data_IF_396075516971
#
_entry.id   IF_396075516971
#
_cell.length_a   1.000
_cell.length_b   1.000
_cell.length_c   1.000
_cell.angle_alpha   90.00
_cell.angle_beta   90.00
_cell.angle_gamma   90.00
#
_symmetry.space_group_name_H-M   'P 1'
#
loop_
_entity.id
_entity.type
_entity.pdbx_description
1 polymer ?
#
# COMPACT_ATOMS: atom_id res chain seq x y z
N UNK A 1 -3.80 14.62 16.03
CA UNK A 1 -2.94 13.63 15.81
C UNK A 1 -3.26 13.06 14.26
N UNK A 2 -2.31 13.10 13.12
CA UNK A 2 -2.21 12.67 12.00
C UNK A 2 -2.45 11.27 11.71
N UNK A 3 -1.45 10.30 12.85
CA UNK A 3 -0.54 8.99 12.58
C UNK A 3 -1.24 8.32 13.86
N UNK A 4 -1.96 7.43 13.97
CA UNK A 4 -1.84 6.51 15.03
C UNK A 4 -0.95 5.62 15.61
N UNK A 5 0.02 5.54 14.76
CA UNK A 5 1.06 4.50 15.11
C UNK A 5 2.23 5.13 13.71
N UNK A 6 3.81 4.64 13.86
CA UNK A 6 4.72 4.90 12.92
C UNK A 6 5.61 3.64 12.80
N UNK A 7 5.79 2.86 12.08
CA UNK A 7 6.40 1.85 12.38
C UNK A 7 7.54 1.65 11.27
N UNK A 8 8.98 1.71 11.84
CA UNK A 8 10.23 1.59 10.63
C UNK A 8 10.77 0.51 11.37
N UNK A 9 11.51 -0.59 10.02
CA UNK A 9 12.46 -1.33 10.15
C UNK A 9 13.17 -1.81 9.34
N UNK A 10 14.15 -2.44 9.28
CA UNK A 10 15.10 -3.29 8.00
C UNK A 10 14.32 -4.20 7.50
N UNK A 11 13.90 -3.99 5.88
CA UNK A 11 13.44 -4.75 4.96
C UNK A 11 13.90 -5.98 5.27
N UNK A 12 14.58 -6.84 6.15
CA UNK A 12 15.63 -7.72 5.68
C UNK A 12 14.94 -8.88 5.20
N UNK A 13 13.50 -9.02 5.23
CA UNK A 13 12.56 -10.45 5.08
C UNK A 13 11.65 -9.77 4.21
N UNK A 14 11.62 -8.36 3.58
CA UNK A 14 10.76 -7.95 2.13
C UNK A 14 9.71 -6.89 3.04
N UNK A 15 9.13 -6.50 2.30
CA UNK A 15 7.48 -5.30 2.66
C UNK A 15 6.39 -5.87 3.56
N UNK A 16 6.43 -7.56 2.71
CA UNK A 16 5.23 -9.09 2.93
C UNK A 16 5.35 -8.89 4.35
N UNK A 17 6.28 -8.97 5.02
CA UNK A 17 6.59 -9.58 6.40
C UNK A 17 6.11 -8.99 7.27
N UNK A 18 6.75 -7.44 6.60
CA UNK A 18 5.90 -6.44 7.73
C UNK A 18 4.27 -5.93 8.07
N UNK A 19 4.19 -5.81 6.67
CA UNK A 19 2.67 -6.05 6.09
C UNK A 19 1.96 -6.73 7.19
N UNK A 20 2.17 -8.14 7.23
CA UNK A 20 1.45 -9.72 7.77
C UNK A 20 1.95 -9.50 9.06
N UNK A 21 2.85 -9.03 9.82
CA UNK A 21 3.54 -8.65 11.20
C UNK A 21 2.54 -7.33 12.07
N UNK A 22 1.98 -6.39 11.00
CA UNK A 22 1.59 -5.22 11.69
C UNK A 22 0.11 -5.72 11.59
N UNK A 23 -0.57 -6.38 10.54
CA UNK A 23 -2.04 -7.08 10.69
C UNK A 23 -2.37 -7.82 11.53
N UNK A 24 -1.03 -8.64 12.09
CA UNK A 24 -1.31 -9.60 13.16
C UNK A 24 -1.26 -9.04 14.18
N UNK A 25 -0.13 -8.00 14.40
CA UNK A 25 -0.36 -7.45 15.85
C UNK A 25 -1.38 -6.90 16.41
N UNK A 26 -2.00 -5.67 15.19
CA UNK A 26 -3.41 -4.95 15.10
C UNK A 26 -4.67 -5.84 15.03
N UNK A 27 -4.37 -7.27 14.77
CA UNK A 27 -5.59 -7.43 14.57
C UNK A 27 -6.58 -7.15 13.37
N UNK A 28 -6.14 -6.62 12.32
CA UNK A 28 -6.61 -5.82 11.48
C UNK A 28 -6.70 -7.57 10.51
N UNK A 29 -8.12 -7.46 9.64
CA UNK A 29 -8.40 -7.63 8.34
C UNK A 29 -7.62 -7.68 7.47
N UNK A 30 -7.01 -8.25 6.50
CA UNK A 30 -6.15 -7.91 5.00
C UNK A 30 -7.63 -6.71 4.13
N UNK A 31 -8.87 -7.28 4.50
CA UNK A 31 -9.65 -6.87 3.82
C UNK A 31 -10.31 -5.16 4.55
N UNK A 32 -10.07 -5.07 5.39
CA UNK A 32 -10.11 -3.97 6.27
C UNK A 32 -8.60 -2.47 6.00
N UNK A 33 -7.59 -3.07 5.56
CA UNK A 33 -6.63 -2.49 5.05
C UNK A 33 -6.05 -2.33 3.31
N UNK A 34 -5.70 -0.64 3.58
CA UNK A 34 -5.23 -0.26 2.01
C UNK A 34 -3.73 0.28 1.85
N UNK A 35 -2.58 -0.13 1.42
CA UNK A 35 -1.58 0.41 1.32
C UNK A 35 -1.55 1.18 -0.08
N UNK A 36 -0.58 2.34 0.49
CA UNK A 36 -0.39 3.26 -0.26
C UNK A 36 1.21 3.87 -0.31
N UNK A 37 1.49 3.20 -1.74
CA UNK A 37 3.12 3.80 -2.15
C UNK A 37 3.18 3.89 -3.74
N UNK A 38 4.58 4.01 -3.72
CA UNK A 38 5.02 4.54 -5.68
C UNK A 38 5.83 3.55 -6.10
N UNK A 39 6.24 2.53 -5.30
CA UNK A 39 7.55 1.27 -5.44
C UNK A 39 6.58 0.27 -6.13
N UNK A 40 7.02 -0.09 -6.91
CA UNK A 40 6.26 -1.55 -7.90
C UNK A 40 6.38 -3.07 -6.62
N UNK A 41 7.34 -2.45 -5.54
CA UNK A 41 7.91 -3.58 -4.12
C UNK A 41 6.35 -3.62 -3.23
N UNK A 42 5.92 -2.46 -3.39
CA UNK A 42 4.61 -2.18 -2.53
C UNK A 42 3.71 -2.74 -3.20
N UNK A 43 3.28 -2.83 -4.42
CA UNK A 43 2.51 -3.51 -5.18
C UNK A 43 2.48 -4.97 -5.11
N UNK A 44 3.46 -5.27 -4.90
CA UNK A 44 3.61 -7.11 -5.24
C UNK A 44 3.36 -7.64 -3.54
N UNK A 45 4.36 -6.30 -2.59
CA UNK A 45 4.11 -7.11 -1.30
C UNK A 45 2.87 -6.90 -1.06
N UNK A 46 1.50 -5.95 -1.08
CA UNK A 46 0.47 -5.80 -0.83
C UNK A 46 -0.44 -6.92 -1.38
N UNK A 47 0.35 -7.52 -2.65
CA UNK A 47 -0.76 -8.65 -3.76
C UNK A 47 -0.53 -9.57 -2.40
N UNK A 48 1.20 -10.08 -1.92
CA UNK A 48 1.53 -11.34 -1.10
C UNK A 48 0.55 -11.14 0.35
N UNK A 49 0.24 -10.17 1.00
CA UNK A 49 -0.08 -10.04 2.01
C UNK A 49 -1.71 -10.10 1.89
N UNK A 50 -2.30 -10.11 0.70
CA UNK A 50 -3.77 -10.09 0.63
C UNK A 50 -4.46 -8.58 0.54
N UNK A 51 -3.91 -7.82 0.59
CA UNK A 51 -4.35 -6.51 1.17
C UNK A 51 -4.46 -5.41 -0.46
N UNK A 52 -5.50 -4.40 -0.44
CA UNK A 52 -5.84 -4.06 -1.17
C UNK A 52 -4.52 -2.52 -1.46
N UNK A 53 -4.40 -2.09 -2.56
CA UNK A 53 -3.09 -1.21 -2.91
C UNK A 53 -3.21 -0.23 -3.62
N UNK A 54 -3.59 0.70 -3.05
CA UNK A 54 -3.46 2.31 -4.18
C UNK A 54 -1.47 2.69 -4.48
N UNK A 55 -1.08 2.69 -5.65
CA UNK A 55 -0.24 2.98 -6.52
C UNK A 55 -0.32 4.61 -6.62
N UNK A 56 1.04 5.11 -6.23
CA UNK A 56 1.00 6.63 -6.27
C UNK A 56 1.46 7.24 -7.29
N UNK A 57 1.20 7.95 -8.87
CA UNK A 57 2.55 7.99 -9.37
C UNK A 57 2.88 9.66 -9.39
N UNK A 58 3.24 10.34 -8.25
CA UNK A 58 3.76 11.71 -7.97
C UNK A 58 4.87 10.87 -7.16
N UNK A 59 5.47 9.44 -7.13
CA UNK A 59 6.79 9.49 -6.34
C UNK A 59 7.60 8.64 -7.20
N UNK A 60 8.51 7.67 -7.42
CA UNK A 60 9.51 7.35 -7.78
C UNK A 60 9.55 6.96 -8.95
N UNK A 61 8.35 5.70 -9.22
CA UNK A 61 8.48 4.76 -10.09
C UNK A 61 7.62 5.67 -11.35
N UNK A 62 7.86 5.23 -12.43
CA UNK A 62 6.83 5.96 -13.24
C UNK A 62 5.23 5.20 -13.54
N UNK A 63 4.22 5.93 -13.97
CA UNK A 63 3.12 5.56 -14.27
C UNK A 63 2.91 4.16 -14.83
N UNK A 64 3.28 4.09 -15.72
CA UNK A 64 3.61 2.87 -16.67
C UNK A 64 3.72 1.47 -16.19
N UNK A 65 5.24 2.14 -15.01
CA UNK A 65 5.97 0.90 -14.62
C UNK A 65 5.25 0.35 -13.67
N UNK A 66 4.58 0.85 -12.54
CA UNK A 66 2.96 0.78 -11.75
C UNK A 66 1.92 0.27 -12.20
N UNK A 67 1.47 0.80 -13.07
CA UNK A 67 0.24 -0.14 -14.02
C UNK A 67 0.30 -1.47 -14.55
N UNK A 68 2.09 -1.73 -14.93
CA UNK A 68 2.45 -3.01 -14.94
C UNK A 68 2.22 -3.86 -13.89
N UNK A 69 2.18 -3.58 -12.96
CA UNK A 69 1.87 -4.43 -11.80
C UNK A 69 0.54 -4.56 -11.02
N UNK A 70 -0.58 -4.13 -12.15
CA UNK A 70 -1.73 -4.58 -11.94
C UNK A 70 -2.26 -4.09 -10.09
N UNK A 71 -2.06 -2.73 -9.92
CA UNK A 71 -2.23 -2.37 -8.18
C UNK A 71 -4.07 -2.48 -8.43
N UNK A 72 -4.53 -2.15 -7.19
CA UNK A 72 -6.06 -1.74 -6.85
C UNK A 72 -6.46 -0.83 -7.73
N UNK A 73 -5.53 0.26 -7.04
CA UNK A 73 -5.79 1.58 -8.03
C UNK A 73 -4.70 1.94 -8.58
N UNK A 74 -4.44 2.98 -9.11
CA UNK A 74 -3.31 3.81 -9.64
C UNK A 74 -4.24 5.25 -10.01
N UNK A 75 -3.41 6.69 -8.79
CA UNK A 75 -3.95 7.91 -9.09
C UNK A 75 -2.89 8.75 -9.21
N UNK A 76 -2.99 10.11 -9.63
CA UNK A 76 -2.52 10.82 -10.33
C UNK A 76 -1.90 12.27 -9.33
N UNK A 77 -2.86 12.31 -8.33
CA UNK A 77 -3.40 13.42 -7.47
C UNK A 77 -3.78 12.68 -5.92
N UNK A 78 -3.20 13.18 -4.82
CA UNK A 78 -3.83 12.90 -3.47
C UNK A 78 -4.62 13.48 -3.39
N UNK A 79 -5.20 14.38 -3.85
CA UNK A 79 -6.82 14.35 -3.78
C UNK A 79 -8.17 13.38 -3.86
N UNK A 80 -6.96 12.21 -5.15
CA UNK A 80 -8.07 11.20 -5.66
C UNK A 80 -7.85 10.07 -4.74
N UNK A 81 -7.05 9.92 -3.42
CA UNK A 81 -7.37 9.06 -2.34
C UNK A 81 -8.68 9.19 -1.38
N UNK A 82 -9.43 10.11 -1.64
CA UNK A 82 -10.48 10.56 -1.03
C UNK A 82 -11.76 9.41 -1.85
N UNK A 83 -11.96 9.53 -3.01
CA UNK A 83 -12.28 8.81 -3.42
C UNK A 83 -12.33 7.47 -3.64
N UNK A 84 -10.91 6.65 -3.54
CA UNK A 84 -10.64 5.56 -3.33
C UNK A 84 -11.11 4.62 -1.92
N UNK A 85 -10.95 5.65 -0.91
CA UNK A 85 -11.42 5.28 0.28
C UNK A 85 -12.80 5.52 0.56
N UNK A 86 -13.70 6.12 0.09
CA UNK A 86 -14.68 6.46 0.38
C UNK A 86 -15.50 5.21 -0.48
N UNK A 87 -15.37 4.75 -1.63
CA UNK A 87 -15.78 3.51 -2.54
C UNK A 87 -15.21 2.17 -2.23
N UNK A 88 -14.30 1.71 -0.97
CA UNK A 88 -13.85 0.46 -0.68
C UNK A 88 -14.12 0.00 0.07
#
# INVERSE_FOLDING_TARGET
>A
NLFEFIYSGITIFGKTTIINNLLKQKQLKPEEVIYVGDETRDIEASKKANIKVVAVSWGFNSPEVLAKQNPNYLIHHPSELLDVVNNS
#
